data_IF_813377985778
#
_entry.id   IF_813377985778
#
_cell.length_a   1.000
_cell.length_b   1.000
_cell.length_c   1.000
_cell.angle_alpha   90.00
_cell.angle_beta   90.00
_cell.angle_gamma   90.00
#
_symmetry.space_group_name_H-M   'P 1'
#
loop_
_entity.id
_entity.type
_entity.pdbx_description
1 polymer ?
#
# COMPACT_ATOMS: atom_id res chain seq x y z
N UNK A 1 10.66 9.81 -14.50
CA UNK A 1 11.25 10.97 -13.99
C UNK A 1 11.76 11.93 -15.39
N UNK A 2 12.37 11.36 -16.36
CA UNK A 2 12.97 11.87 -17.51
C UNK A 2 12.18 12.30 -18.40
N UNK A 3 11.24 11.60 -18.84
CA UNK A 3 10.59 11.56 -19.87
C UNK A 3 9.21 13.13 -19.14
N UNK A 4 9.00 13.31 -17.85
CA UNK A 4 8.35 14.47 -17.70
C UNK A 4 9.21 15.71 -17.49
N UNK A 5 10.08 15.68 -17.28
CA UNK A 5 11.28 16.75 -17.42
C UNK A 5 11.05 17.21 -18.59
N UNK A 6 11.50 16.35 -19.72
CA UNK A 6 11.73 16.53 -21.27
C UNK A 6 10.64 16.99 -21.97
N UNK A 7 9.13 16.14 -21.39
CA UNK A 7 7.85 16.91 -21.78
C UNK A 7 7.44 18.28 -21.41
N UNK A 8 8.03 18.36 -20.10
CA UNK A 8 7.68 19.88 -19.67
C UNK A 8 9.26 21.08 -20.96
N UNK A 9 10.24 20.40 -20.72
CA UNK A 9 11.35 21.21 -21.37
C UNK A 9 10.36 21.62 -23.03
N UNK A 10 10.07 20.37 -23.71
CA UNK A 10 9.85 20.29 -24.72
C UNK A 10 8.67 21.28 -25.20
N UNK A 11 7.56 21.48 -24.52
CA UNK A 11 6.45 22.31 -23.92
C UNK A 11 6.54 23.38 -23.93
N UNK A 12 7.44 23.87 -23.13
CA UNK A 12 8.41 25.49 -23.23
C UNK A 12 8.70 26.22 -24.14
N UNK A 13 9.53 24.76 -24.95
CA UNK A 13 10.49 25.21 -26.22
C UNK A 13 9.28 25.33 -27.52
N UNK A 14 7.93 24.35 -26.96
CA UNK A 14 7.25 24.98 -28.34
C UNK A 14 6.33 26.25 -28.31
N UNK A 15 6.16 27.06 -27.04
CA UNK A 15 5.78 28.28 -26.63
C UNK A 15 6.59 29.39 -26.54
N UNK A 16 8.05 28.99 -26.52
CA UNK A 16 9.39 29.54 -26.85
C UNK A 16 9.15 30.06 -28.38
N UNK A 17 9.25 29.22 -29.38
CA UNK A 17 9.42 29.31 -30.66
C UNK A 17 7.66 30.25 -31.17
N UNK A 18 6.86 29.87 -30.71
CA UNK A 18 5.63 30.50 -31.30
C UNK A 18 5.53 31.93 -30.64
N UNK A 19 6.07 32.14 -29.85
CA UNK A 19 5.67 33.56 -29.13
C UNK A 19 6.94 34.45 -29.12
N UNK A 20 7.93 33.53 -29.21
CA UNK A 20 9.44 34.59 -28.75
C UNK A 20 10.12 35.63 -27.69
N UNK A 21 9.14 34.72 -26.57
CA UNK A 21 9.77 34.94 -25.39
C UNK A 21 10.68 34.24 -25.08
N UNK A 22 11.34 34.69 -24.22
CA UNK A 22 13.00 33.86 -23.69
C UNK A 22 12.81 32.69 -22.17
N UNK A 23 13.18 31.40 -23.42
CA UNK A 23 13.04 30.32 -22.73
C UNK A 23 13.37 30.54 -21.28
N UNK A 24 14.44 30.78 -20.96
CA UNK A 24 14.43 30.96 -18.90
C UNK A 24 13.70 31.75 -18.68
N UNK A 25 12.81 32.89 -19.04
CA UNK A 25 11.99 33.78 -18.26
C UNK A 25 10.29 32.77 -18.28
N UNK A 26 9.98 32.12 -19.40
CA UNK A 26 8.99 31.11 -19.10
C UNK A 26 9.13 29.70 -18.40
N UNK A 27 10.60 29.32 -18.38
CA UNK A 27 10.62 28.41 -17.17
C UNK A 27 10.93 29.04 -16.01
N UNK A 28 11.50 29.75 -15.57
CA UNK A 28 11.34 30.78 -14.39
C UNK A 28 9.68 30.97 -13.83
N UNK A 29 8.80 31.32 -14.76
CA UNK A 29 7.43 32.02 -14.55
C UNK A 29 6.75 30.26 -14.18
N UNK A 30 6.69 29.75 -15.10
CA UNK A 30 6.13 28.12 -14.69
C UNK A 30 7.10 27.31 -13.74
N UNK A 31 7.87 27.60 -13.47
CA UNK A 31 8.57 27.00 -11.84
C UNK A 31 8.42 28.05 -10.95
N UNK A 32 7.87 29.58 -10.63
CA UNK A 32 7.95 29.94 -9.34
C UNK A 32 6.66 29.79 -8.73
N UNK A 33 5.65 28.96 -8.73
CA UNK A 33 4.80 28.44 -8.72
C UNK A 33 4.73 26.97 -7.53
N UNK A 34 5.88 26.83 -7.45
CA UNK A 34 6.66 25.64 -6.77
C UNK A 34 7.82 25.96 -5.34
N UNK A 35 7.98 27.35 -6.09
CA UNK A 35 8.88 28.30 -5.10
C UNK A 35 8.54 28.16 -3.50
N UNK A 36 6.81 28.44 -3.72
CA UNK A 36 6.17 28.32 -2.40
C UNK A 36 6.34 26.76 -1.27
N UNK A 37 6.55 26.14 -2.09
CA UNK A 37 6.60 25.06 -1.33
C UNK A 37 8.07 24.67 -1.11
N UNK A 38 8.53 23.16 0.17
CA UNK A 38 9.29 23.28 0.62
C UNK A 38 10.38 22.62 -0.33
N UNK A 39 11.63 23.01 -0.38
CA UNK A 39 12.87 22.91 -1.59
C UNK A 39 12.39 23.16 -3.15
N UNK A 40 11.15 24.06 -3.00
CA UNK A 40 11.03 24.57 -4.71
C UNK A 40 12.20 25.04 -5.47
N UNK A 41 12.57 26.23 -4.59
CA UNK A 41 14.21 26.93 -4.94
C UNK A 41 15.09 25.66 -5.92
N UNK A 42 15.56 24.94 -5.04
CA UNK A 42 16.43 23.91 -5.20
C UNK A 42 15.70 23.11 -6.31
N UNK A 43 14.93 22.57 -6.61
CA UNK A 43 13.99 22.08 -7.56
C UNK A 43 13.55 22.90 -8.67
N UNK A 44 13.54 23.74 -8.70
CA UNK A 44 13.24 24.75 -9.85
C UNK A 44 14.81 25.01 -10.82
N UNK A 45 15.95 24.89 -9.69
CA UNK A 45 17.36 25.40 -10.00
C UNK A 45 17.83 23.74 -10.90
N UNK A 46 17.37 22.36 -10.36
CA UNK A 46 17.23 21.04 -11.01
C UNK A 46 16.95 21.61 -12.13
N UNK A 47 16.02 21.67 -12.62
CA UNK A 47 15.05 21.90 -14.00
C UNK A 47 15.76 22.81 -14.85
N UNK A 48 16.11 23.84 -14.40
CA UNK A 48 16.63 24.79 -15.07
C UNK A 48 18.26 23.97 -15.87
N UNK A 49 18.95 23.24 -14.84
CA UNK A 49 20.23 22.73 -14.97
C UNK A 49 19.83 21.62 -16.17
N UNK A 50 18.88 20.55 -15.81
CA UNK A 50 18.66 19.85 -17.14
C UNK A 50 18.33 20.75 -18.29
N UNK A 51 17.36 21.94 -18.47
CA UNK A 51 16.90 21.81 -19.67
C UNK A 51 18.85 22.86 -20.64
N UNK A 52 19.78 23.63 -19.36
CA UNK A 52 20.73 24.04 -19.62
C UNK A 52 21.39 22.86 -20.26
N UNK A 53 21.68 21.84 -19.85
CA UNK A 53 22.43 20.65 -20.30
C UNK A 53 21.70 20.26 -21.58
N UNK A 54 20.56 20.61 -21.87
CA UNK A 54 19.87 19.92 -23.08
C UNK A 54 20.35 21.21 -23.91
N UNK A 55 19.83 22.12 -24.11
CA UNK A 55 20.63 23.45 -25.02
C UNK A 55 22.39 23.20 -24.77
N UNK A 56 22.73 23.32 -24.54
CA UNK A 56 24.18 22.80 -24.47
C UNK A 56 24.70 21.88 -25.24
N UNK A 57 23.84 20.59 -24.91
CA UNK A 57 24.51 19.27 -25.13
C UNK A 57 25.15 18.55 -24.09
N UNK A 58 25.27 18.70 -22.95
CA UNK A 58 25.82 18.08 -21.92
C UNK A 58 24.85 17.14 -21.56
N UNK A 59 25.10 15.69 -21.80
CA UNK A 59 24.78 14.92 -21.16
C UNK A 59 25.12 14.72 -19.59
N UNK A 60 26.12 14.90 -19.07
CA UNK A 60 26.58 14.99 -17.53
C UNK A 60 25.39 15.43 -16.64
N UNK A 61 25.22 16.88 -16.97
CA UNK A 61 24.50 17.75 -16.49
C UNK A 61 22.94 17.58 -16.44
N UNK A 62 22.38 17.25 -17.76
CA UNK A 62 20.61 16.26 -17.80
C UNK A 62 20.90 15.15 -16.66
N UNK A 63 22.35 14.38 -16.70
CA UNK A 63 22.13 13.41 -16.10
C UNK A 63 22.17 13.37 -14.32
N UNK A 64 22.77 14.59 -13.93
CA UNK A 64 23.05 14.91 -12.63
C UNK A 64 21.75 15.75 -11.88
N UNK A 65 20.92 16.44 -12.95
CA UNK A 65 19.61 16.54 -12.40
C UNK A 65 19.08 15.55 -12.33
N UNK A 66 18.79 14.44 -13.14
CA UNK A 66 17.39 13.29 -13.28
C UNK A 66 18.17 12.78 -11.79
N UNK A 67 19.44 12.65 -11.80
CA UNK A 67 20.27 12.10 -10.65
C UNK A 67 19.36 12.72 -9.07
N UNK A 68 19.21 14.21 -9.36
CA UNK A 68 18.89 14.79 -7.68
C UNK A 68 17.16 14.51 -7.47
N UNK A 69 16.56 15.00 -9.21
CA UNK A 69 15.12 14.39 -9.23
C UNK A 69 14.71 12.52 -8.58
N UNK A 70 15.87 11.78 -8.73
CA UNK A 70 15.65 10.20 -8.20
C UNK A 70 15.84 10.33 -7.07
N UNK A 71 16.73 11.15 -5.95
CA UNK A 71 17.07 11.42 -4.77
C UNK A 71 18.19 10.33 -4.38
N UNK A 72 19.54 10.52 -5.54
CA UNK A 72 20.84 9.28 -5.10
C UNK A 72 21.76 9.93 -5.66
N UNK A 73 21.93 11.41 -4.67
CA UNK A 73 22.54 12.31 -4.00
C UNK A 73 22.85 11.74 -2.57
N UNK A 74 23.78 11.69 -2.27
CA UNK A 74 24.12 11.22 -0.40
C UNK A 74 24.42 12.53 -0.02
N UNK A 75 25.00 13.14 -0.35
CA UNK A 75 25.83 14.43 0.52
C UNK A 75 25.18 15.81 -0.29
N UNK A 76 25.16 16.87 0.75
CA UNK A 76 24.78 18.33 0.02
C UNK A 76 26.01 18.85 -0.65
N UNK A 77 27.55 18.17 -0.44
CA UNK A 77 28.39 18.47 -1.20
C UNK A 77 28.96 18.29 -2.55
N UNK A 78 28.08 16.94 -2.68
CA UNK A 78 28.45 16.37 -4.36
C UNK A 78 26.97 17.21 -4.77
N UNK A 79 25.78 17.18 -4.47
CA UNK A 79 24.58 18.17 -5.27
C UNK A 79 25.28 19.17 -5.37
N UNK A 80 25.69 19.90 -4.52
CA UNK A 80 25.61 21.51 -4.81
C UNK A 80 27.14 21.81 -6.04
N UNK A 81 27.87 20.53 -6.23
CA UNK A 81 28.97 20.46 -6.80
C UNK A 81 28.68 20.16 -8.21
N UNK A 82 27.35 19.38 -8.39
CA UNK A 82 26.77 18.79 -9.99
C UNK A 82 25.87 20.11 -10.35
N UNK A 83 25.37 20.32 -9.52
CA UNK A 83 24.29 21.51 -9.95
C UNK A 83 24.04 23.00 -8.76
N UNK A 84 24.69 23.29 -8.30
CA UNK A 84 24.51 24.30 -7.37
C UNK A 84 23.28 24.02 -6.57
N UNK A 85 22.68 23.32 -5.91
CA UNK A 85 21.49 23.26 -5.33
C UNK A 85 22.53 23.18 -4.01
N UNK A 86 21.37 23.64 -2.78
CA UNK A 86 21.43 23.84 -1.80
C UNK A 86 21.22 22.68 -0.65
N UNK A 87 19.86 21.88 -0.96
CA UNK A 87 19.39 20.99 -0.40
C UNK A 87 19.34 19.81 -1.47
N UNK A 88 18.98 18.11 -1.12
CA UNK A 88 18.55 17.11 -1.71
C UNK A 88 17.30 16.32 -1.21
N UNK A 89 17.28 15.23 -2.12
CA UNK A 89 15.96 14.40 -1.83
C UNK A 89 16.74 13.52 -0.58
N UNK A 90 16.13 13.57 0.85
CA UNK A 90 16.16 12.29 1.83
C UNK A 90 15.39 11.90 2.72
N UNK A 91 15.63 11.40 3.66
CA UNK A 91 14.20 9.94 4.78
C UNK A 91 13.71 11.51 5.07
N UNK A 92 14.58 12.88 5.63
CA UNK A 92 12.99 13.58 6.16
C UNK A 92 12.70 14.83 5.76
N UNK A 93 13.02 15.01 4.38
CA UNK A 93 12.12 15.40 3.33
C UNK A 93 11.44 14.79 2.00
N UNK A 94 11.57 13.22 1.84
CA UNK A 94 10.85 12.94 0.25
C UNK A 94 9.77 13.33 0.01
N UNK A 95 8.65 13.55 1.56
CA UNK A 95 7.37 13.74 1.01
C UNK A 95 7.28 15.36 0.67
N UNK A 96 7.93 16.04 1.23
CA UNK A 96 7.52 17.25 0.34
C UNK A 96 8.32 17.07 -1.11
N UNK A 97 9.69 16.54 -1.29
CA UNK A 97 10.00 16.37 -2.59
C UNK A 97 8.87 15.45 -3.30
N UNK A 98 8.23 14.84 -2.75
CA UNK A 98 7.03 14.01 -3.81
C UNK A 98 5.87 15.02 -3.73
N UNK A 99 5.41 16.26 -3.20
CA UNK A 99 4.18 16.94 -3.22
C UNK A 99 5.00 18.35 -4.57
N UNK A 100 6.18 18.67 -4.38
CA UNK A 100 7.07 19.06 -5.49
C UNK A 100 6.84 18.66 -6.59
N UNK A 101 6.59 17.18 -6.32
CA UNK A 101 6.67 16.48 -8.13
C UNK A 101 5.33 16.39 -8.50
N UNK A 102 4.64 16.04 -7.69
CA UNK A 102 3.04 16.13 -7.77
C UNK A 102 2.77 17.72 -8.78
N UNK A 103 3.39 18.01 -8.26
CA UNK A 103 3.33 19.91 -9.17
C UNK A 103 3.91 20.01 -10.29
N UNK A 104 4.60 19.27 -10.26
CA UNK A 104 5.78 19.51 -11.60
C UNK A 104 5.13 18.99 -12.02
N UNK A 105 4.73 17.53 -12.49
CA UNK A 105 3.74 16.84 -13.44
C UNK A 105 2.31 17.26 -13.83
N UNK A 106 1.85 18.01 -13.35
CA UNK A 106 0.79 19.05 -13.78
C UNK A 106 0.95 19.83 -14.46
N UNK A 107 2.39 20.73 -14.37
CA UNK A 107 2.79 22.16 -14.82
C UNK A 107 3.56 21.19 -16.19
N UNK A 108 3.96 19.83 -16.44
CA UNK A 108 4.11 19.33 -17.75
C UNK A 108 3.20 18.93 -18.34
N UNK A 109 1.65 18.82 -18.08
CA UNK A 109 0.53 18.58 -18.61
C UNK A 109 0.01 17.23 -18.58
N UNK A 110 0.45 16.73 -17.25
CA UNK A 110 -0.51 15.20 -16.56
C UNK A 110 -1.54 15.92 -15.82
N UNK A 111 -2.33 14.67 -15.16
CA UNK A 111 -3.25 15.35 -13.83
C UNK A 111 -2.68 15.32 -12.33
N UNK A 112 -1.83 14.88 -12.31
CA UNK A 112 -0.86 14.90 -11.13
C UNK A 112 0.09 13.32 -10.66
N UNK A 113 -0.02 13.10 -9.66
CA UNK A 113 0.96 11.92 -8.92
C UNK A 113 -0.09 11.17 -8.06
N UNK A 114 -0.01 9.91 -8.81
CA UNK A 114 -0.58 8.62 -7.27
C UNK A 114 0.70 8.09 -7.16
N UNK A 115 0.75 8.08 -5.99
CA UNK A 115 1.97 7.34 -4.98
C UNK A 115 1.31 6.06 -4.32
N UNK A 116 1.61 4.56 -5.05
CA UNK A 116 1.38 3.08 -3.88
C UNK A 116 1.99 3.12 -3.15
N UNK A 117 1.75 2.52 -2.01
CA UNK A 117 3.06 2.33 -1.22
C UNK A 117 2.19 1.24 -0.39
N UNK A 118 2.44 -0.19 -0.68
CA UNK A 118 1.73 -1.30 -0.67
C UNK A 118 2.97 -1.73 0.71
N UNK A 119 2.69 -3.11 1.12
CA UNK A 119 2.65 -3.81 2.35
C UNK A 119 3.20 -3.03 3.66
N UNK A 120 2.19 -2.28 3.99
CA UNK A 120 2.45 -1.15 5.53
C UNK A 120 2.69 -2.35 6.64
N UNK A 121 1.90 -3.59 5.90
CA UNK A 121 2.71 -4.97 7.15
C UNK A 121 3.99 -4.71 7.48
N UNK A 122 4.77 -3.96 6.91
CA UNK A 122 6.41 -4.18 7.18
C UNK A 122 6.26 -3.21 8.29
N UNK A 123 5.78 -1.82 8.49
CA UNK A 123 5.86 -0.94 9.49
C UNK A 123 5.53 -1.77 10.78
N UNK A 124 4.44 -2.19 10.71
CA UNK A 124 4.01 -3.10 12.04
C UNK A 124 4.99 -4.21 12.70
N UNK A 125 5.80 -4.47 11.64
CA UNK A 125 6.56 -5.45 11.87
C UNK A 125 7.99 -4.97 12.39
N UNK A 126 8.35 -3.65 12.56
CA UNK A 126 9.26 -2.98 13.20
C UNK A 126 9.57 -3.33 14.46
N UNK A 127 10.53 -3.62 15.19
CA UNK A 127 10.83 -3.77 16.70
C UNK A 127 10.89 -2.90 17.34
N UNK A 128 11.49 -1.44 16.69
CA UNK A 128 12.06 -0.62 17.45
C UNK A 128 10.31 0.16 17.46
N UNK A 129 9.93 0.58 18.37
CA UNK A 129 8.83 1.37 18.86
C UNK A 129 8.76 3.02 18.27
N UNK A 130 10.39 3.71 18.42
CA UNK A 130 10.28 5.32 17.86
C UNK A 130 10.45 5.19 16.77
N UNK A 131 11.01 4.16 15.99
CA UNK A 131 11.35 4.04 14.31
C UNK A 131 9.40 3.92 14.05
N UNK A 132 8.51 2.72 14.60
CA UNK A 132 7.45 3.19 14.34
C UNK A 132 6.41 3.95 14.40
N UNK A 133 6.96 4.78 15.27
CA UNK A 133 6.02 6.21 15.62
C UNK A 133 6.16 7.07 14.80
N UNK A 134 7.34 7.34 14.51
CA UNK A 134 8.07 8.00 13.66
C UNK A 134 7.59 8.15 11.78
N UNK A 135 7.54 6.84 11.46
CA UNK A 135 6.69 6.63 10.66
C UNK A 135 5.24 6.49 10.35
N UNK A 136 3.90 6.58 11.74
CA UNK A 136 3.23 6.75 11.93
C UNK A 136 3.12 8.52 11.77
N UNK A 137 3.56 9.06 12.28
CA UNK A 137 3.84 10.56 11.89
C UNK A 137 3.58 10.81 10.37
N UNK A 138 4.68 10.15 10.12
CA UNK A 138 4.85 10.48 8.67
C UNK A 138 3.03 10.01 8.02
N UNK A 139 2.74 8.98 8.19
CA UNK A 139 1.99 8.60 7.29
C UNK A 139 0.27 9.94 8.21
N UNK A 140 0.32 9.92 9.41
CA UNK A 140 -0.75 11.06 9.61
C UNK A 140 -0.46 12.67 9.07
N UNK A 141 0.65 12.98 8.76
CA UNK A 141 1.10 14.21 8.04
C UNK A 141 1.05 13.73 6.93
N UNK A 142 0.61 12.83 5.94
CA UNK A 142 0.25 12.46 4.63
C UNK A 142 -1.19 12.60 4.35
N UNK A 143 -1.83 11.91 5.86
CA UNK A 143 -3.22 11.98 5.56
C UNK A 143 -3.45 13.33 5.96
N UNK A 144 -3.17 13.75 7.00
CA UNK A 144 -3.71 15.59 7.15
C UNK A 144 -3.62 16.37 6.19
N UNK A 145 -2.34 16.46 5.09
CA UNK A 145 -1.80 17.07 4.24
C UNK A 145 -3.13 17.15 3.26
N UNK A 146 -3.31 15.74 2.77
CA UNK A 146 -4.50 15.39 2.01
C UNK A 146 -5.64 16.03 2.04
N UNK A 147 -6.12 15.58 3.48
CA UNK A 147 -7.74 16.09 3.95
C UNK A 147 -8.01 17.70 4.06
N UNK A 148 -7.14 18.47 4.34
CA UNK A 148 -6.57 19.93 4.23
C UNK A 148 -6.40 20.60 2.72
N UNK A 149 -6.32 19.44 1.72
CA UNK A 149 -5.93 19.61 0.29
C UNK A 149 -5.10 20.68 0.17
N UNK A 150 -3.56 20.77 1.43
CA UNK A 150 -2.25 21.34 0.94
C UNK A 150 -1.85 20.21 -0.34
N UNK A 151 -2.03 18.75 -0.04
CA UNK A 151 -1.31 18.20 -0.95
C UNK A 151 -2.11 17.92 -2.56
N UNK A 152 -2.05 19.33 -3.10
CA UNK A 152 -2.88 19.06 -4.40
C UNK A 152 -2.51 18.46 -5.00
N UNK A 153 -2.70 18.05 -6.28
CA UNK A 153 -2.14 17.18 -7.62
C UNK A 153 -1.67 15.61 -7.39
N UNK A 154 -1.63 15.10 -5.69
CA UNK A 154 -1.01 14.43 -4.80
C UNK A 154 -2.27 13.07 -4.73
N UNK A 155 -1.69 11.80 -5.35
CA UNK A 155 -3.00 11.12 -4.84
C UNK A 155 -1.84 9.65 -3.72
N UNK A 156 -2.25 9.87 -2.44
CA UNK A 156 -1.35 8.31 -1.99
C UNK A 156 -2.49 7.43 -1.61
N UNK A 157 -2.31 6.18 -2.18
CA UNK A 157 -2.80 4.32 -1.94
C UNK A 157 -2.16 3.76 -0.86
N UNK A 158 -2.19 3.49 0.02
CA UNK A 158 -1.47 2.38 1.21
C UNK A 158 -2.17 1.15 1.47
N UNK A 159 -1.40 0.28 1.01
CA UNK A 159 -1.84 -1.00 0.94
C UNK A 159 -1.18 -1.98 2.34
N UNK A 160 -2.75 -2.09 2.91
CA UNK A 160 -2.34 -2.86 4.58
C UNK A 160 -2.82 -3.64 4.97
N UNK A 161 -2.70 -4.95 5.80
CA UNK A 161 -3.34 -5.76 6.88
C UNK A 161 -4.62 -5.32 7.89
N UNK A 162 -5.58 -6.26 7.81
CA UNK A 162 -7.21 -5.00 8.82
C UNK A 162 -5.69 -4.93 9.81
N UNK A 163 -4.99 -6.20 10.16
CA UNK A 163 -4.40 -6.10 11.74
C UNK A 163 -3.44 -5.04 11.91
N UNK A 164 -2.31 -4.38 10.66
CA UNK A 164 -1.73 -3.05 10.75
C UNK A 164 -2.85 -1.91 10.88
N UNK A 165 -3.68 -1.96 10.51
CA UNK A 165 -4.59 -0.47 11.04
C UNK A 165 -5.13 -0.96 12.42
N UNK A 166 -5.85 -2.32 12.45
CA UNK A 166 -6.65 -1.99 13.83
C UNK A 166 -6.17 -2.59 15.06
N UNK A 167 -4.88 -3.41 15.11
CA UNK A 167 -4.51 -3.20 16.23
C UNK A 167 -3.71 -1.95 17.33
N UNK A 168 -4.94 -2.07 18.06
CA UNK A 168 -4.37 -0.29 19.42
C UNK A 168 -3.23 -0.78 19.81
N UNK A 169 -2.20 -1.59 19.94
CA UNK A 169 -1.22 -1.53 20.45
C UNK A 169 0.26 -1.21 19.26
N UNK A 170 0.12 -1.90 18.67
CA UNK A 170 1.03 -1.86 17.16
C UNK A 170 0.41 -1.62 16.20
N UNK A 171 -0.75 -1.38 15.80
CA UNK A 171 -0.91 -0.84 14.45
C UNK A 171 -1.02 0.43 14.48
N UNK A 172 -2.27 0.88 13.48
CA UNK A 172 -2.20 2.52 13.05
C UNK A 172 -3.33 2.92 14.28
N UNK A 173 -3.84 2.23 14.82
CA UNK A 173 -4.78 2.43 16.11
C UNK A 173 -3.98 3.12 17.35
N UNK A 174 -2.77 2.50 17.75
CA UNK A 174 -2.26 2.47 18.45
C UNK A 174 -1.83 3.86 18.75
N UNK A 175 -2.01 4.57 17.30
CA UNK A 175 -1.66 6.38 17.70
C UNK A 175 -3.27 7.02 17.64
N UNK A 176 -3.71 7.37 18.85
CA UNK A 176 -4.89 7.87 18.76
C UNK A 176 -5.65 8.80 17.33
N UNK A 177 -4.42 10.03 17.45
CA UNK A 177 -4.77 10.75 15.90
C UNK A 177 -4.62 10.45 14.95
N UNK A 178 -4.55 9.43 14.56
CA UNK A 178 -4.69 8.35 13.50
C UNK A 178 -5.86 7.24 13.13
N UNK A 179 -6.30 6.71 14.36
CA UNK A 179 -7.28 5.95 15.01
C UNK A 179 -8.56 6.59 14.23
N UNK A 180 -8.53 7.82 15.20
CA UNK A 180 -9.37 8.68 14.73
C UNK A 180 -9.74 9.12 13.67
N UNK A 181 -9.48 9.36 12.38
CA UNK A 181 -8.87 9.71 11.03
C UNK A 181 -9.63 8.33 10.54
N UNK A 182 -9.04 7.36 10.72
CA UNK A 182 -9.02 6.10 10.08
C UNK A 182 -9.69 5.44 9.99
N UNK A 183 -11.03 5.82 11.48
CA UNK A 183 -12.20 4.87 12.08
C UNK A 183 -13.14 5.11 10.91
N UNK A 184 -13.61 3.58 10.64
CA UNK A 184 -14.73 3.01 9.60
C UNK A 184 -16.38 3.87 10.28
N UNK A 185 -16.89 4.68 9.06
CA UNK A 185 -18.17 4.79 9.13
C UNK A 185 -19.42 3.87 10.33
N UNK A 186 -19.69 4.26 11.08
CA UNK A 186 -20.65 3.58 12.08
C UNK A 186 -22.13 2.86 11.30
N UNK A 187 -22.37 4.21 10.49
CA UNK A 187 -23.23 3.48 9.98
C UNK A 187 -23.30 2.70 8.74
N UNK A 188 -22.27 2.80 8.27
CA UNK A 188 -22.03 1.99 7.34
C UNK A 188 -21.90 0.92 7.65
N UNK A 189 -20.52 0.03 8.65
CA UNK A 189 -20.80 -0.48 9.38
C UNK A 189 -22.13 -1.65 9.61
N UNK A 190 -23.04 -1.44 10.38
CA UNK A 190 -24.12 -1.58 10.92
C UNK A 190 -25.13 -1.92 10.01
N UNK A 191 -24.71 -1.61 8.91
CA UNK A 191 -25.94 -1.85 7.94
C UNK A 191 -25.12 -2.84 6.88
N UNK A 192 -23.94 -2.91 7.06
CA UNK A 192 -22.98 -4.03 6.03
C UNK A 192 -22.83 -3.37 4.59
N UNK A 193 -22.58 -2.22 4.61
CA UNK A 193 -22.46 -1.44 3.44
C UNK A 193 -21.29 -0.75 3.10
N UNK A 194 -20.56 -1.39 1.93
CA UNK A 194 -19.08 -0.80 1.57
C UNK A 194 -19.41 0.62 1.75
N UNK A 195 -17.96 1.13 1.86
CA UNK A 195 -18.40 2.74 1.98
C UNK A 195 -17.00 2.64 1.66
N UNK A 196 -17.18 3.39 0.12
CA UNK A 196 -15.78 3.25 -0.60
C UNK A 196 -15.72 5.55 -0.77
N UNK A 197 -16.01 6.30 0.08
CA UNK A 197 -16.19 7.41 0.53
C UNK A 197 -15.00 7.84 1.69
N UNK A 198 -14.97 6.68 2.70
CA UNK A 198 -13.80 6.86 3.44
C UNK A 198 -12.68 6.72 3.26
N UNK A 199 -11.51 7.00 3.95
CA UNK A 199 -9.83 7.21 3.91
C UNK A 199 -9.66 5.93 3.89
N UNK A 200 -9.99 4.65 4.40
CA UNK A 200 -10.28 3.28 4.59
C UNK A 200 -11.03 2.52 3.44
N UNK A 201 -10.39 1.58 2.73
CA UNK A 201 -11.34 1.09 1.66
C UNK A 201 -11.14 -0.05 2.29
N UNK A 202 -12.14 -1.23 2.72
CA UNK A 202 -11.89 -2.56 2.87
C UNK A 202 -12.41 -3.53 1.68
N UNK A 203 -11.20 -4.35 1.35
CA UNK A 203 -11.90 -5.20 0.68
C UNK A 203 -12.16 -6.32 1.15
N UNK A 204 -13.34 -7.08 0.63
CA UNK A 204 -14.19 -8.04 1.05
C UNK A 204 -13.33 -9.33 0.17
N UNK A 205 -13.42 -10.76 0.76
CA UNK A 205 -13.07 -11.67 -0.15
C UNK A 205 -13.86 -11.86 -0.79
N UNK A 206 -13.19 -13.05 -1.76
CA UNK A 206 -14.21 -13.34 -2.57
C UNK A 206 -15.06 -14.31 -1.92
N UNK A 207 -16.41 -13.99 -2.95
CA UNK A 207 -17.73 -15.03 -2.35
C UNK A 207 -17.69 -16.52 -3.47
N UNK A 208 -17.95 -17.96 -2.66
CA UNK A 208 -17.89 -19.08 -3.44
C UNK A 208 -18.08 -18.88 -5.11
N UNK A 209 -19.20 -18.15 -5.79
CA UNK A 209 -19.71 -17.91 -6.81
C UNK A 209 -18.63 -16.85 -7.54
N UNK A 210 -17.69 -16.05 -6.84
CA UNK A 210 -17.35 -15.05 -7.59
C UNK A 210 -15.77 -15.90 -7.65
N UNK A 211 -15.34 -16.44 -6.87
CA UNK A 211 -14.12 -17.55 -7.26
C UNK A 211 -14.41 -18.85 -8.16
N UNK A 212 -15.58 -19.38 -8.36
CA UNK A 212 -16.17 -19.97 -9.65
C UNK A 212 -16.26 -19.52 -10.88
N UNK A 213 -16.65 -18.13 -11.03
CA UNK A 213 -16.65 -17.24 -12.17
C UNK A 213 -15.25 -16.84 -12.72
N UNK A 214 -13.92 -16.67 -11.78
CA UNK A 214 -12.42 -16.53 -11.38
C UNK A 214 -11.67 -17.90 -11.91
N UNK A 215 -12.39 -19.00 -11.57
CA UNK A 215 -11.60 -20.14 -12.39
C UNK A 215 -12.34 -20.81 -13.30
N UNK A 216 -13.39 -20.22 -13.88
CA UNK A 216 -14.22 -20.56 -15.15
C UNK A 216 -12.99 -19.66 -16.13
N UNK A 217 -12.90 -18.09 -16.07
CA UNK A 217 -12.03 -17.37 -16.71
C UNK A 217 -10.96 -17.74 -17.02
N UNK A 218 -10.06 -18.01 -15.90
CA UNK A 218 -8.74 -19.06 -15.93
C UNK A 218 -9.07 -19.98 -16.86
N UNK A 219 -9.67 -21.17 -16.96
CA UNK A 219 -9.69 -21.89 -17.14
C UNK A 219 -9.96 -21.97 -18.87
N UNK A 220 -10.72 -20.50 -19.63
CA UNK A 220 -10.52 -20.23 -20.76
C UNK A 220 -9.55 -19.71 -20.90
N UNK A 221 -8.92 -19.04 -20.61
CA UNK A 221 -7.36 -18.35 -21.17
C UNK A 221 -6.51 -19.52 -20.68
N UNK A 222 -6.26 -20.63 -20.27
CA UNK A 222 -5.21 -22.00 -20.77
C UNK A 222 -5.80 -22.66 -22.07
N UNK A 223 -6.89 -21.67 -23.17
CA UNK A 223 -6.76 -22.60 -24.11
C UNK A 223 -7.25 -24.11 -24.23
N UNK A 224 -7.11 -24.74 -25.36
CA UNK A 224 -7.80 -25.73 -26.24
C UNK A 224 -7.31 -26.78 -25.43
N UNK A 225 -6.25 -27.19 -24.50
CA UNK A 225 -5.66 -28.30 -24.05
C UNK A 225 -6.36 -28.58 -23.05
N UNK A 226 -7.46 -27.78 -22.30
CA UNK A 226 -7.84 -27.94 -21.06
C UNK A 226 -9.53 -28.25 -21.22
N UNK A 227 -10.08 -28.03 -23.04
CA UNK A 227 -11.35 -27.93 -23.24
C UNK A 227 -12.36 -28.78 -22.62
N UNK A 228 -11.73 -29.61 -22.30
CA UNK A 228 -12.47 -31.40 -21.15
C UNK A 228 -12.66 -30.96 -19.92
N UNK A 229 -12.03 -30.03 -19.56
CA UNK A 229 -12.58 -29.55 -17.91
C UNK A 229 -13.69 -28.64 -18.05
N UNK A 230 -15.08 -29.32 -18.07
CA UNK A 230 -16.10 -28.86 -18.02
C UNK A 230 -16.23 -27.85 -16.42
N UNK A 231 -17.72 -26.87 -16.45
CA UNK A 231 -18.06 -26.46 -15.00
C UNK A 231 -18.03 -27.08 -14.10
N UNK A 232 -18.64 -27.98 -14.03
CA UNK A 232 -18.66 -29.39 -12.71
C UNK A 232 -17.61 -29.64 -12.52
N UNK A 233 -16.51 -29.84 -13.15
CA UNK A 233 -15.15 -30.51 -12.82
C UNK A 233 -14.98 -28.83 -11.75
N UNK A 234 -14.99 -27.65 -12.49
CA UNK A 234 -14.30 -27.02 -11.54
C UNK A 234 -15.62 -26.50 -10.39
N UNK A 235 -16.87 -26.90 -10.36
CA UNK A 235 -17.76 -27.39 -8.70
C UNK A 235 -17.03 -28.17 -8.37
N UNK A 236 -16.69 -28.82 -8.72
CA UNK A 236 -15.80 -30.24 -8.21
C UNK A 236 -14.73 -30.10 -7.29
N UNK A 237 -13.62 -29.57 -8.06
CA UNK A 237 -12.41 -28.63 -7.17
C UNK A 237 -12.66 -28.07 -6.13
N UNK A 238 -13.57 -26.58 -6.24
CA UNK A 238 -13.92 -26.29 -5.25
C UNK A 238 -14.96 -26.68 -4.14
N UNK A 239 -15.36 -27.81 -4.41
CA UNK A 239 -16.46 -28.53 -3.23
C UNK A 239 -15.24 -29.60 -2.51
N UNK A 240 -14.15 -29.85 -3.14
CA UNK A 240 -13.13 -30.42 -2.47
C UNK A 240 -12.30 -29.82 -1.68
N UNK A 241 -11.46 -28.57 -2.17
CA UNK A 241 -11.04 -27.71 -1.37
C UNK A 241 -12.10 -27.03 -0.18
N UNK A 242 -13.18 -26.67 -0.07
CA UNK A 242 -14.07 -26.70 0.93
C UNK A 242 -13.84 -27.79 2.13
N UNK A 243 -13.96 -28.97 1.50
CA UNK A 243 -14.05 -30.12 2.04
C UNK A 243 -12.74 -30.41 3.00
N UNK A 244 -11.45 -30.15 2.77
CA UNK A 244 -10.01 -30.21 2.91
C UNK A 244 -9.60 -29.24 3.62
N UNK A 245 -9.74 -28.17 3.36
CA UNK A 245 -9.17 -26.60 3.75
C UNK A 245 -10.34 -26.01 4.88
N UNK A 246 -11.58 -26.59 4.44
CA UNK A 246 -12.60 -25.53 5.17
C UNK A 246 -12.65 -23.92 4.58
N UNK A 247 -13.17 -22.76 5.58
CA UNK A 247 -12.94 -21.81 5.24
C UNK A 247 -11.73 -20.57 5.27
N UNK A 248 -10.94 -21.60 5.39
CA UNK A 248 -9.51 -21.08 5.30
C UNK A 248 -8.88 -21.22 3.80
N UNK A 249 -9.73 -21.93 3.19
CA UNK A 249 -9.66 -21.73 1.42
C UNK A 249 -9.94 -20.50 0.65
N UNK A 250 -10.97 -19.97 1.20
CA UNK A 250 -11.44 -18.48 0.51
C UNK A 250 -11.09 -17.21 1.06
N UNK A 251 -10.03 -17.38 2.04
CA UNK A 251 -9.32 -16.19 2.70
C UNK A 251 -7.89 -16.05 2.08
N UNK A 252 -7.71 -17.21 1.10
CA UNK A 252 -6.69 -17.37 -0.19
C UNK A 252 -6.79 -17.23 -0.92
N UNK A 253 -7.05 -16.71 -1.76
CA UNK A 253 -7.61 -16.50 -3.13
C UNK A 253 -6.50 -17.19 -4.27
N UNK A 254 -5.55 -16.93 -3.66
CA UNK A 254 -3.74 -16.65 -4.45
C UNK A 254 -3.50 -18.25 -4.27
N UNK A 255 -3.92 -18.92 -2.83
CA UNK A 255 -3.83 -20.39 -3.06
C UNK A 255 -4.68 -21.22 -4.07
N UNK A 256 -5.79 -21.08 -4.08
CA UNK A 256 -6.68 -21.43 -4.43
C UNK A 256 -6.67 -21.20 -6.08
N UNK A 257 -6.25 -20.35 -6.71
CA UNK A 257 -5.57 -20.07 -7.89
C UNK A 257 -4.82 -20.79 -8.63
N UNK A 258 -3.51 -21.15 -7.85
CA UNK A 258 -2.56 -21.51 -8.14
C UNK A 258 -2.81 -23.43 -7.99
N UNK A 259 -3.25 -23.54 -7.01
CA UNK A 259 -3.57 -25.35 -6.90
C UNK A 259 -4.53 -25.31 -8.44
N UNK A 260 -5.69 -24.63 -8.62
CA UNK A 260 -6.16 -25.33 -9.57
C UNK A 260 -5.56 -24.75 -11.05
N UNK A 261 -4.84 -23.75 -10.88
CA UNK A 261 -3.28 -23.51 -12.57
C UNK A 261 -2.59 -25.20 -11.93
N UNK A 262 -2.22 -25.16 -11.40
CA UNK A 262 -1.29 -26.56 -11.22
C UNK A 262 -2.07 -28.09 -11.78
N UNK A 263 -3.26 -28.01 -11.38
CA UNK A 263 -4.94 -29.15 -11.84
C UNK A 263 -4.95 -28.90 -13.23
N UNK A 264 -5.10 -27.53 -14.21
CA UNK A 264 -5.18 -26.90 -15.05
C UNK A 264 -3.74 -27.92 -16.19
N UNK A 265 -2.63 -27.73 -15.58
CA UNK A 265 -1.32 -28.17 -16.29
C UNK A 265 -1.33 -29.56 -16.54
N UNK A 266 -1.75 -30.42 -15.20
CA UNK A 266 -2.22 -31.90 -15.54
C UNK A 266 -2.53 -32.20 -16.30
N UNK A 267 -4.01 -31.58 -16.26
CA UNK A 267 -5.23 -32.16 -17.24
C UNK A 267 -4.88 -32.00 -18.62
N UNK A 268 -4.18 -30.95 -18.71
CA UNK A 268 -3.88 -30.82 -20.06
C UNK A 268 -2.41 -31.77 -20.55
N UNK A 269 -1.52 -32.26 -19.92
CA UNK A 269 -0.52 -33.07 -20.13
C UNK A 269 -0.69 -34.04 -19.90
N UNK A 270 -2.31 -34.53 -19.44
CA UNK A 270 -2.56 -35.81 -19.49
C UNK A 270 -4.51 -35.97 -19.51
N UNK A 271 -4.82 -36.25 -20.86
CA UNK A 271 -6.08 -35.58 -20.72
C UNK A 271 -6.72 -36.97 -21.06
N UNK A 272 -6.50 -38.66 -20.80
CA UNK A 272 -6.07 -39.83 -20.33
C UNK A 272 -6.71 -40.03 -18.62
N UNK A 273 -6.64 -39.16 -18.34
CA UNK A 273 -6.88 -38.88 -16.92
C UNK A 273 -8.26 -38.23 -16.28
N UNK A 274 -9.01 -38.95 -15.59
CA UNK A 274 -10.46 -38.29 -15.63
C UNK A 274 -9.67 -37.42 -14.36
N UNK A 275 -11.05 -36.12 -14.32
CA UNK A 275 -10.41 -35.51 -13.39
C UNK A 275 -10.49 -35.48 -12.03
N UNK A 276 -11.73 -36.41 -12.12
CA UNK A 276 -12.17 -36.89 -10.34
C UNK A 276 -10.89 -37.74 -9.88
N UNK A 277 -10.23 -38.96 -10.42
CA UNK A 277 -8.92 -39.04 -9.96
C UNK A 277 -7.69 -38.46 -9.76
N UNK A 278 -8.19 -36.60 -10.57
CA UNK A 278 -6.77 -35.56 -10.38
C UNK A 278 -6.94 -34.95 -8.63
N UNK A 279 -8.21 -34.90 -8.37
CA UNK A 279 -8.49 -34.49 -7.38
C UNK A 279 -8.05 -35.77 -5.97
N UNK A 280 -7.96 -36.72 -6.36
CA UNK A 280 -8.07 -37.58 -5.09
C UNK A 280 -5.99 -38.11 -5.09
N UNK A 281 -5.79 -37.76 -3.58
CA UNK A 281 -4.85 -37.96 -3.01
C UNK A 281 -3.94 -36.60 -2.78
N UNK A 282 -4.12 -35.30 -3.44
CA UNK A 282 -3.55 -33.86 -2.84
C UNK A 282 -3.95 -33.95 -1.86
N UNK A 283 -2.86 -33.68 -0.98
CA UNK A 283 -2.46 -32.56 0.40
C UNK A 283 -2.24 -31.33 -0.52
N UNK A 284 -2.98 -30.07 -0.20
CA UNK A 284 -3.25 -28.91 -0.40
C UNK A 284 -2.58 -28.46 0.82
N UNK A 285 -1.48 -28.26 0.98
CA UNK A 285 -0.99 -27.06 2.26
C UNK A 285 -1.33 -25.46 2.59
N UNK A 286 -1.71 -25.25 3.73
CA UNK A 286 -1.76 -23.97 3.86
C UNK A 286 -1.07 -22.95 3.61
N UNK A 287 -0.92 -22.43 2.30
CA UNK A 287 -0.16 -20.74 2.15
C UNK A 287 -0.24 -20.00 3.24
N UNK A 288 -0.95 -19.94 4.16
CA UNK A 288 -1.79 -19.08 4.88
C UNK A 288 -0.45 -18.62 5.57
N UNK A 289 0.54 -19.53 6.26
CA UNK A 289 1.37 -19.46 7.26
C UNK A 289 2.43 -18.54 6.21
N UNK A 290 2.91 -18.23 5.46
CA UNK A 290 4.01 -17.92 4.58
C UNK A 290 4.05 -16.61 4.82
N UNK A 291 3.14 -15.70 4.79
CA UNK A 291 3.18 -14.30 4.92
C UNK A 291 3.30 -13.64 6.06
N UNK A 292 2.93 -14.26 7.09
CA UNK A 292 2.93 -14.18 8.33
C UNK A 292 3.92 -14.96 9.22
N UNK A 293 5.41 -14.85 8.48
CA UNK A 293 6.15 -15.08 8.99
C UNK A 293 6.86 -13.70 10.26
N UNK A 294 6.52 -13.86 11.39
CA UNK A 294 7.52 -13.81 12.57
C UNK A 294 6.62 -12.10 12.98
N UNK A 295 5.78 -12.28 14.08
CA UNK A 295 5.22 -11.64 14.97
C UNK A 295 5.91 -11.74 15.62
N UNK A 296 7.08 -10.73 16.59
CA UNK A 296 7.67 -11.03 17.73
C UNK A 296 7.41 -11.30 18.54
N UNK A 297 6.82 -12.57 19.27
CA UNK A 297 6.47 -12.32 21.28
C UNK A 297 7.42 -11.67 21.76
N UNK A 298 7.14 -10.51 22.36
CA UNK A 298 7.87 -10.22 23.48
C UNK A 298 7.53 -10.59 24.21
N UNK A 299 8.61 -11.27 25.20
CA UNK A 299 8.74 -11.34 26.87
C UNK A 299 8.69 -9.81 27.07
N UNK A 300 7.83 -9.60 28.73
CA UNK A 300 7.57 -8.39 28.96
C UNK A 300 8.82 -7.89 29.65
N UNK A 301 9.55 -6.86 28.62
CA UNK A 301 11.00 -6.20 29.19
C UNK A 301 10.39 -5.30 30.52
N UNK A 302 10.36 -5.69 31.46
CA UNK A 302 10.71 -5.00 33.20
C UNK A 302 11.56 -4.58 33.30
N UNK A 303 11.80 -2.91 32.76
CA UNK A 303 12.60 -1.90 33.35
C UNK A 303 12.26 -1.18 34.04
N UNK A 304 12.44 -1.08 34.98
CA UNK A 304 12.45 0.23 36.44
C UNK A 304 12.77 1.58 35.96
N UNK A 305 12.53 2.67 35.85
CA UNK A 305 12.36 3.95 36.10
C UNK A 305 11.18 4.32 36.76
N UNK A 306 11.71 4.45 38.39
CA UNK A 306 10.63 5.11 39.15
C UNK A 306 11.51 5.89 40.93
N UNK A 307 12.69 6.50 40.94
CA UNK A 307 12.57 7.37 41.86
C UNK A 307 12.16 8.46 41.89
N UNK A 308 11.44 8.75 42.56
CA UNK A 308 11.68 10.23 43.95
C UNK A 308 10.17 10.56 44.09
N UNK A 309 10.11 9.94 45.82
CA UNK A 309 9.30 10.72 46.63
C UNK A 309 7.79 11.19 46.11
N UNK A 310 6.80 10.54 47.41
CA UNK A 310 6.39 11.22 48.44
C UNK A 310 5.01 11.51 48.63
N UNK A 311 3.81 11.04 48.97
CA UNK A 311 3.22 11.82 49.81
C UNK A 311 2.12 10.43 49.95
N UNK A 312 1.35 9.97 51.32
CA UNK A 312 0.86 9.09 51.86
C UNK A 312 -1.22 9.99 51.96
N UNK A 313 -1.97 8.91 51.92
CA UNK A 313 -2.69 8.17 52.98
C UNK A 313 -3.88 7.20 52.80
N UNK A 314 -3.98 6.32 53.12
CA UNK A 314 -4.94 5.68 53.54
C UNK A 314 -6.40 5.06 52.49
N UNK A 315 -6.21 3.94 52.70
CA UNK A 315 -7.56 2.79 53.40
C UNK A 315 -8.92 3.03 52.92
N UNK A 316 -9.21 1.30 52.63
CA UNK A 316 -10.34 1.00 52.80
C UNK A 316 -10.91 -0.58 51.49
N UNK A 317 -10.62 -1.44 51.97
CA UNK A 317 -11.90 -2.48 52.48
C UNK A 317 -12.53 -3.20 51.03
N UNK A 318 -12.96 -3.89 50.34
CA UNK A 318 -13.29 -4.78 49.54
C UNK A 318 -14.53 -5.23 50.50
N UNK A 319 -16.15 -6.00 49.69
CA UNK A 319 -15.89 -7.15 49.04
C UNK A 319 -16.27 -7.65 47.77
N UNK A 320 -15.93 -8.22 47.28
CA UNK A 320 -16.80 -9.68 46.51
C UNK A 320 -18.33 -9.58 45.65
N UNK A 321 -18.87 -9.98 44.57
CA UNK A 321 -19.70 -10.87 44.99
C UNK A 321 -18.75 -12.38 43.58
N UNK A 322 -19.05 -13.54 43.68
CA UNK A 322 -18.94 -14.66 43.11
C UNK A 322 -20.26 -14.81 42.00
N UNK A 323 -20.22 -15.33 40.68
CA UNK A 323 -21.22 -16.00 40.40
C UNK A 323 -20.76 -16.87 38.83
N UNK A 324 -20.87 -18.44 39.05
CA UNK A 324 -20.69 -18.78 38.12
C UNK A 324 -21.46 -19.75 37.07
N UNK A 325 -21.74 -20.67 36.24
CA UNK A 325 -22.00 -20.60 34.87
C UNK A 325 -23.41 -21.05 34.57
N UNK A 326 -24.16 -20.90 33.87
CA UNK A 326 -24.83 -21.74 33.07
C UNK A 326 -24.47 -22.26 31.91
N UNK A 327 -24.91 -23.56 31.18
CA UNK A 327 -24.65 -24.14 29.94
C UNK A 327 -25.83 -23.82 29.40
N UNK A 328 -25.10 -25.04 27.81
CA UNK A 328 -25.78 -26.16 26.94
C UNK A 328 -27.45 -24.66 26.29
N UNK A 329 -27.00 -25.13 25.08
CA UNK A 329 -27.86 -24.92 23.88
C UNK A 329 -27.20 -25.38 22.40
N UNK A 330 -26.99 -27.11 22.24
CA UNK A 330 -26.47 -27.79 20.86
C UNK A 330 -27.61 -27.05 19.95
N UNK A 331 -26.77 -26.22 18.99
CA UNK A 331 -27.89 -25.62 17.64
C UNK A 331 -27.38 -26.92 16.71
N UNK A 332 -28.75 -27.02 16.00
CA UNK A 332 -28.74 -28.38 14.85
C UNK A 332 -28.70 -27.60 13.75
N UNK A 333 -27.65 -28.21 13.10
CA UNK A 333 -26.96 -27.90 11.67
C UNK A 333 -27.35 -28.79 10.49
N UNK A 334 -28.74 -29.24 10.56
CA UNK A 334 -29.62 -30.23 9.70
C UNK A 334 -30.59 -29.85 8.82
N UNK A 335 -29.74 -28.20 7.69
CA UNK A 335 -31.07 -28.20 6.57
C UNK A 335 -29.95 -27.34 5.93
N UNK A 336 -29.39 -27.89 4.47
CA UNK A 336 -29.27 -27.14 3.51
C UNK A 336 -29.53 -28.44 2.23
N UNK A 337 -30.02 -28.24 1.72
CA UNK A 337 -30.64 -28.84 0.86
C UNK A 337 -29.94 -28.24 -1.21
N UNK A 338 -29.59 -29.33 -1.56
CA UNK A 338 -29.39 -29.52 -3.47
C UNK A 338 -30.21 -28.63 -4.09
#
# INVERSE_FOLDING_TARGET
>A
MASVVERFVNTALQEHQAGGRPMRELIDERLQRLSELVMGYDFATVIERYYHGHDQGNEQLKTDAVRWLRGEFSTVTDARKALGVRAFIDDDNIYDALKLFARFTRLAGYGGALIGLDELVNLYKLPNAQSRASNYEQILRILNDALQGSAEHLGVLLGATPETISDPRRGLYSYQALQSRLAENTFAAKHGVADFGGPVVRLANLEPEDLLVLLIKLRDLSGSGVAHVTNDHIRAFLAFCNDRIGAAYFQSPRASVRAFLDLLAVAEARPDIPMSALLEGVDLTDDATSQDEGLPSEEADGADAGGTAGLAQQTTTSPSSVAQPRSSAEDDLSSFKL
#
